data_IF_061880693965
#
_entry.id   IF_061880693965
#
_cell.length_a   1.000
_cell.length_b   1.000
_cell.length_c   1.000
_cell.angle_alpha   90.00
_cell.angle_beta   90.00
_cell.angle_gamma   90.00
#
_symmetry.space_group_name_H-M   'P 1'
#
loop_
_entity.id
_entity.type
_entity.pdbx_description
1 polymer ?
#
# COMPACT_ATOMS: atom_id res chain seq x y z
N UNK A 1 2.81 -17.38 -18.68
CA UNK A 1 3.56 -16.06 -17.89
C UNK A 1 2.41 -15.12 -17.41
N UNK A 2 2.31 -15.18 -16.67
CA UNK A 2 0.69 -14.37 -16.39
C UNK A 2 0.57 -12.61 -17.23
N UNK A 3 -0.64 -12.51 -18.10
CA UNK A 3 -0.39 -11.38 -18.82
C UNK A 3 -0.89 -10.42 -17.75
N UNK A 4 -0.56 -9.34 -17.68
CA UNK A 4 -0.69 -8.33 -16.87
C UNK A 4 -1.39 -7.02 -17.74
N UNK A 5 -2.42 -6.57 -17.38
CA UNK A 5 -2.80 -5.09 -17.61
C UNK A 5 -2.96 -3.81 -16.71
N UNK A 6 -2.74 -2.50 -16.93
CA UNK A 6 -2.21 -1.30 -16.47
C UNK A 6 -3.04 -0.50 -16.68
N UNK A 7 -3.73 -0.32 -16.00
CA UNK A 7 -4.83 1.06 -15.97
C UNK A 7 -4.05 2.26 -15.37
N UNK A 8 -4.29 3.43 -16.25
CA UNK A 8 -3.49 4.67 -15.02
C UNK A 8 -1.87 4.83 -15.35
N UNK A 9 -1.15 4.11 -16.17
CA UNK A 9 0.05 3.57 -15.84
C UNK A 9 1.30 5.06 -15.97
N UNK A 10 0.78 6.27 -16.00
CA UNK A 10 1.32 7.28 -16.17
C UNK A 10 1.91 7.97 -14.56
N UNK A 11 1.06 7.45 -13.59
CA UNK A 11 1.44 7.89 -12.77
C UNK A 11 2.73 6.90 -11.91
N UNK A 12 3.06 7.38 -10.49
CA UNK A 12 4.21 7.32 -9.57
C UNK A 12 3.88 5.58 -9.32
N UNK A 13 3.03 5.54 -9.06
CA UNK A 13 2.43 3.48 -8.75
C UNK A 13 2.77 2.99 -10.18
N UNK A 14 2.11 3.48 -11.44
CA UNK A 14 2.18 2.85 -12.91
C UNK A 14 3.47 2.97 -13.11
N UNK A 15 4.54 3.59 -12.72
CA UNK A 15 5.74 3.50 -13.34
C UNK A 15 6.44 2.71 -12.41
N UNK A 16 6.29 2.21 -10.98
CA UNK A 16 6.64 1.24 -9.97
C UNK A 16 6.64 -0.24 -10.47
N UNK A 17 5.20 -0.22 -10.89
CA UNK A 17 4.81 -1.42 -11.24
C UNK A 17 5.47 -1.97 -12.53
N UNK A 18 5.66 -0.80 -13.21
CA UNK A 18 6.40 -1.40 -14.63
C UNK A 18 7.56 -2.19 -14.22
N UNK A 19 8.50 -0.77 -13.54
CA UNK A 19 9.78 -1.06 -12.91
C UNK A 19 9.89 -2.55 -12.20
N UNK A 20 9.20 -3.11 -11.40
CA UNK A 20 8.79 -4.44 -10.55
C UNK A 20 8.18 -5.40 -11.76
N UNK A 21 7.63 -5.12 -12.29
CA UNK A 21 7.29 -5.76 -13.23
C UNK A 21 7.94 -6.97 -14.53
N UNK A 22 9.03 -5.31 -14.82
CA UNK A 22 10.22 -5.49 -16.20
C UNK A 22 11.29 -6.48 -15.67
N UNK A 23 11.15 -6.90 -13.98
CA UNK A 23 12.33 -7.70 -13.68
C UNK A 23 11.32 -9.27 -12.86
N UNK A 24 9.92 -9.68 -13.30
CA UNK A 24 9.21 -10.62 -12.81
C UNK A 24 9.42 -11.50 -13.87
N UNK A 25 10.00 -12.90 -13.30
CA UNK A 25 10.57 -14.18 -14.35
C UNK A 25 8.58 -14.40 -14.88
N UNK A 26 7.74 -14.50 -14.32
CA UNK A 26 6.89 -15.13 -14.94
C UNK A 26 5.50 -14.22 -14.87
N UNK A 27 5.43 -13.23 -15.02
CA UNK A 27 4.63 -12.29 -15.98
C UNK A 27 4.75 -10.77 -16.68
N UNK A 28 4.05 -11.10 -17.61
CA UNK A 28 4.20 -9.97 -19.00
C UNK A 28 3.37 -8.51 -19.01
N UNK A 29 3.55 -7.60 -18.90
CA UNK A 29 2.98 -6.33 -19.16
C UNK A 29 2.30 -6.24 -20.65
N UNK A 30 1.48 -6.62 -21.01
CA UNK A 30 1.10 -6.46 -22.55
C UNK A 30 -0.02 -5.58 -23.12
N UNK A 31 -0.33 -4.79 -21.96
CA UNK A 31 -1.36 -3.77 -22.09
C UNK A 31 -1.14 -2.37 -21.19
N UNK A 32 -0.54 -1.34 -21.11
CA UNK A 32 -0.88 -0.21 -20.58
C UNK A 32 -1.52 0.82 -20.62
N UNK A 33 -2.31 1.71 -19.93
CA UNK A 33 -3.28 2.69 -21.04
C UNK A 33 -2.87 3.55 -19.93
N UNK A 34 -2.84 5.03 -20.95
CA UNK A 34 -3.02 6.69 -19.81
C UNK A 34 -4.12 7.40 -21.65
N UNK A 35 -5.39 8.00 -21.05
CA UNK A 35 -6.52 8.80 -21.97
C UNK A 35 -5.06 9.92 -22.43
N UNK A 36 -4.60 10.55 -21.92
CA UNK A 36 -4.13 11.79 -22.56
C UNK A 36 -2.45 11.19 -22.92
N UNK A 37 -2.04 10.35 -22.98
CA UNK A 37 -0.70 9.80 -23.89
C UNK A 37 -0.97 8.52 -24.61
N UNK A 38 -1.80 8.28 -24.87
CA UNK A 38 -2.11 7.60 -25.83
C UNK A 38 -1.32 7.24 -27.66
N UNK A 39 -0.65 6.04 -28.04
CA UNK A 39 0.04 6.11 -28.72
C UNK A 39 1.81 6.83 -28.36
N UNK A 40 1.76 6.94 -27.18
CA UNK A 40 3.30 7.27 -26.45
C UNK A 40 3.97 5.79 -26.08
N UNK A 41 5.24 6.04 -26.54
CA UNK A 41 5.90 4.34 -26.26
C UNK A 41 6.53 4.51 -24.91
N UNK A 42 6.18 3.46 -23.81
CA UNK A 42 6.74 3.84 -22.25
C UNK A 42 8.05 3.98 -22.65
N UNK A 43 8.66 3.32 -23.10
CA UNK A 43 10.59 3.74 -22.66
C UNK A 43 10.65 5.40 -23.33
N UNK A 44 9.64 5.60 -24.29
CA UNK A 44 9.98 7.47 -24.31
C UNK A 44 9.49 7.91 -23.05
N UNK A 45 8.20 7.92 -22.27
CA UNK A 45 8.17 8.11 -21.05
C UNK A 45 9.16 7.88 -19.98
N UNK A 46 9.71 7.22 -19.71
CA UNK A 46 10.40 6.44 -18.95
C UNK A 46 11.45 5.82 -19.12
N UNK A 47 12.53 6.57 -19.63
CA UNK A 47 13.97 6.29 -20.36
C UNK A 47 14.46 5.45 -19.21
N UNK A 48 13.89 4.72 -18.25
CA UNK A 48 14.84 4.37 -17.28
C UNK A 48 14.23 2.57 -17.34
N UNK A 49 13.12 2.62 -18.10
CA UNK A 49 12.74 1.37 -18.87
C UNK A 49 12.84 0.91 -20.11
N UNK A 50 13.98 1.59 -20.71
CA UNK A 50 14.44 1.07 -22.00
C UNK A 50 15.13 -0.23 -21.96
N UNK A 51 14.78 -1.13 -23.25
CA UNK A 51 15.31 -2.80 -22.87
C UNK A 51 14.24 -3.27 -22.33
N UNK A 52 13.16 -2.79 -21.46
CA UNK A 52 12.34 -4.32 -21.07
C UNK A 52 10.85 -3.85 -21.64
N UNK A 53 10.37 -2.82 -22.43
CA UNK A 53 9.28 -1.88 -22.54
C UNK A 53 9.48 -1.32 -24.34
N UNK A 54 10.57 -2.09 -24.78
CA UNK A 54 10.34 -1.37 -26.18
C UNK A 54 9.33 -1.30 -27.43
N UNK A 55 8.93 -2.57 -26.73
CA UNK A 55 7.30 -2.20 -27.95
C UNK A 55 6.21 -1.97 -26.88
N UNK A 56 6.31 -1.63 -26.36
CA UNK A 56 4.70 -1.31 -25.42
C UNK A 56 4.20 0.20 -25.22
N UNK A 57 3.35 0.76 -25.76
CA UNK A 57 3.06 2.19 -25.80
C UNK A 57 1.66 2.21 -25.38
N UNK A 58 0.99 3.15 -24.68
CA UNK A 58 -0.16 3.33 -24.16
C UNK A 58 -1.09 3.63 -24.88
N UNK A 59 -2.18 2.76 -24.61
CA UNK A 59 -3.39 3.10 -25.32
C UNK A 59 -4.56 3.76 -24.62
N UNK A 60 -5.67 3.89 -25.29
CA UNK A 60 -6.23 4.63 -24.53
C UNK A 60 -7.19 3.53 -23.57
N UNK A 61 -7.46 3.10 -22.77
CA UNK A 61 -8.66 2.20 -22.13
C UNK A 61 -9.81 1.59 -22.65
N UNK A 62 -9.52 0.56 -22.97
CA UNK A 62 -10.81 -0.31 -23.82
C UNK A 62 -10.96 -1.77 -23.09
N UNK A 63 -11.66 -2.19 -22.47
CA UNK A 63 -12.54 -3.08 -21.86
C UNK A 63 -12.06 -4.45 -22.18
N UNK A 64 -12.50 -4.62 -23.67
CA UNK A 64 -12.27 -5.78 -24.08
C UNK A 64 -10.74 -6.27 -24.57
N UNK A 65 -9.92 -5.13 -24.55
CA UNK A 65 -8.40 -5.43 -24.69
C UNK A 65 -7.80 -5.83 -23.29
N UNK A 66 -8.54 -4.94 -22.13
CA UNK A 66 -7.99 -5.69 -20.69
C UNK A 66 -8.66 -6.69 -20.47
N UNK A 67 -9.52 -7.33 -20.77
CA UNK A 67 -10.18 -8.77 -20.64
C UNK A 67 -9.67 -9.78 -21.02
N UNK A 68 -8.96 -9.28 -22.02
CA UNK A 68 -7.83 -10.30 -22.72
C UNK A 68 -6.45 -10.97 -22.07
N UNK A 69 -6.33 -9.87 -20.50
CA UNK A 69 -4.91 -10.29 -19.35
C UNK A 69 -5.66 -11.33 -18.60
N UNK A 70 -4.99 -11.85 -17.76
CA UNK A 70 -5.03 -12.58 -16.52
C UNK A 70 -5.15 -11.40 -15.37
N UNK A 71 -4.65 -10.62 -14.95
CA UNK A 71 -5.04 -9.66 -13.98
C UNK A 71 -4.69 -8.47 -15.08
N UNK A 72 -5.69 -6.97 -14.05
CA UNK A 72 -5.59 -5.78 -14.74
C UNK A 72 -5.43 -4.68 -13.06
N UNK A 73 -4.51 -4.37 -13.37
CA UNK A 73 -4.07 -3.29 -12.20
C UNK A 73 -4.82 -1.73 -12.33
N UNK A 74 -5.41 -1.10 -11.64
CA UNK A 74 -6.17 -0.01 -11.63
C UNK A 74 -4.66 0.70 -10.56
N UNK A 75 -3.84 1.65 -11.16
CA UNK A 75 -3.16 2.52 -10.78
C UNK A 75 -3.61 3.98 -11.13
N UNK A 76 -4.87 4.29 -10.96
CA UNK A 76 -5.66 4.83 -11.27
C UNK A 76 -5.84 6.12 -9.78
N UNK A 77 -6.40 7.34 -10.01
CA UNK A 77 -7.29 8.03 -9.00
C UNK A 77 -8.67 7.08 -8.80
N UNK A 78 -8.99 8.04 -7.88
CA UNK A 78 -10.55 7.02 -6.88
C UNK A 78 -11.59 7.00 -8.17
N UNK A 79 -12.34 5.91 -8.20
CA UNK A 79 -13.79 6.65 -9.34
C UNK A 79 -13.40 5.85 -10.36
N UNK A 80 -12.40 5.22 -10.88
CA UNK A 80 -11.95 4.74 -11.79
C UNK A 80 -12.25 3.21 -12.54
N UNK A 81 -11.96 2.63 -10.96
CA UNK A 81 -11.96 1.22 -10.59
C UNK A 81 -13.15 0.77 -10.74
N UNK A 82 -14.24 1.53 -10.13
CA UNK A 82 -16.40 1.26 -10.04
C UNK A 82 -16.43 1.46 -11.33
N UNK A 83 -15.65 1.73 -12.31
CA UNK A 83 -16.26 1.51 -13.65
C UNK A 83 -15.78 0.23 -14.48
N UNK A 84 -15.11 -0.28 -14.39
CA UNK A 84 -14.19 -1.52 -15.26
C UNK A 84 -14.46 -2.41 -14.24
N UNK A 85 -14.21 -3.13 -13.14
CA UNK A 85 -13.91 -3.66 -12.52
C UNK A 85 -15.00 -4.59 -12.53
N UNK A 86 -16.03 -4.88 -12.89
CA UNK A 86 -17.29 -5.44 -12.90
C UNK A 86 -17.45 -6.19 -14.26
N UNK A 87 -17.07 -5.23 -14.88
CA UNK A 87 -16.96 -5.93 -16.25
C UNK A 87 -15.80 -6.99 -16.74
N UNK A 88 -14.37 -6.66 -16.03
CA UNK A 88 -13.59 -7.63 -16.08
C UNK A 88 -13.60 -8.70 -15.17
N UNK A 89 -14.28 -8.44 -13.97
CA UNK A 89 -14.65 -9.41 -13.52
C UNK A 89 -15.65 -10.68 -14.21
N UNK A 90 -16.81 -9.55 -14.93
CA UNK A 90 -17.61 -11.48 -15.25
C UNK A 90 -16.71 -11.67 -16.32
N UNK A 91 -15.89 -11.42 -17.21
CA UNK A 91 -14.68 -11.86 -18.44
C UNK A 91 -13.98 -12.78 -17.82
N UNK A 92 -13.96 -13.05 -16.37
CA UNK A 92 -13.16 -13.50 -15.52
C UNK A 92 -11.37 -13.40 -15.50
N UNK A 93 -10.88 -11.64 -15.93
CA UNK A 93 -10.32 -11.11 -15.47
C UNK A 93 -9.90 -11.34 -13.95
N UNK A 94 -8.43 -11.05 -13.57
CA UNK A 94 -8.47 -10.75 -12.08
C UNK A 94 -8.35 -8.89 -11.94
N UNK A 95 -8.57 -8.67 -10.84
CA UNK A 95 -8.28 -6.81 -10.72
C UNK A 95 -8.02 -6.94 -9.34
N UNK A 96 -6.54 -6.07 -9.65
CA UNK A 96 -5.89 -5.28 -8.22
C UNK A 96 -5.92 -3.90 -8.35
N UNK A 97 -6.74 -3.42 -7.02
CA UNK A 97 -6.85 -1.75 -7.24
C UNK A 97 -5.92 -1.23 -6.73
N UNK A 98 -5.24 -0.32 -6.94
CA UNK A 98 -3.93 0.13 -5.98
C UNK A 98 -5.05 1.94 -5.56
N UNK A 99 -6.40 2.39 -5.91
CA UNK A 99 -6.58 2.98 -5.84
C UNK A 99 -7.58 2.99 -4.52
N UNK A 100 -8.33 3.90 -3.68
CA UNK A 100 -9.38 3.22 -2.57
C UNK A 100 -10.40 3.28 -2.93
N UNK A 101 -11.06 2.67 -4.44
CA UNK A 101 -11.86 2.32 -4.79
C UNK A 101 -12.99 1.10 -3.96
N UNK A 102 -12.26 -0.21 -3.60
CA UNK A 102 -12.81 -0.94 -2.36
C UNK A 102 -11.79 -1.62 -1.27
N UNK A 103 -11.77 -0.37 -0.82
CA UNK A 103 -10.69 -0.56 0.83
C UNK A 103 -11.49 -0.41 1.61
N UNK A 104 -12.78 0.20 1.48
CA UNK A 104 -13.65 0.53 2.73
C UNK A 104 -14.93 -0.29 2.47
N UNK A 105 -15.33 -1.20 3.27
CA UNK A 105 -16.47 -2.31 3.22
C UNK A 105 -17.98 -1.31 3.32
N UNK A 106 -18.21 -0.41 3.93
CA UNK A 106 -19.08 0.65 4.21
C UNK A 106 -19.42 1.64 2.12
N UNK A 107 -20.20 1.73 1.73
CA UNK A 107 -20.82 2.77 0.86
C UNK A 107 -20.57 3.88 1.33
N UNK A 108 -21.67 4.02 2.64
CA UNK A 108 -21.44 5.54 2.93
C UNK A 108 -20.53 6.46 3.67
N UNK A 109 -19.74 5.32 4.29
CA UNK A 109 -18.36 5.62 4.47
C UNK A 109 -17.37 6.84 3.73
N UNK A 110 -17.10 5.44 2.71
CA UNK A 110 -16.55 5.37 1.68
C UNK A 110 -17.27 7.20 0.56
N UNK A 111 -18.17 6.95 0.31
CA UNK A 111 -18.93 8.17 -0.11
C UNK A 111 -18.73 9.51 0.59
N UNK A 112 -18.70 9.37 2.15
CA UNK A 112 -18.62 10.53 3.18
C UNK A 112 -16.65 10.79 2.62
N UNK A 113 -15.64 10.10 2.77
CA UNK A 113 -14.29 10.74 2.69
C UNK A 113 -14.13 10.68 1.17
N UNK A 114 -14.49 10.37 0.16
CA UNK A 114 -14.84 10.63 -1.16
C UNK A 114 -15.26 11.92 -1.94
N UNK A 115 -16.70 12.25 -1.32
CA UNK A 115 -17.24 13.04 -2.07
C UNK A 115 -18.50 12.98 -2.80
N UNK A 116 -18.17 11.53 -3.31
CA UNK A 116 -19.09 11.29 -3.84
C UNK A 116 -19.58 9.65 -4.06
N UNK A 117 -20.77 9.10 -4.56
CA UNK A 117 -21.04 7.98 -4.64
C UNK A 117 -20.27 6.99 -4.94
N UNK A 118 -20.31 5.97 -3.98
CA UNK A 118 -19.94 4.30 -4.71
C UNK A 118 -20.06 4.20 -5.59
N UNK A 119 -19.38 3.56 -6.91
CA UNK A 119 -19.89 3.65 -8.22
C UNK A 119 -20.42 1.35 -8.46
N UNK A 120 -19.60 1.11 -7.28
CA UNK A 120 -20.18 -0.47 -7.75
C UNK A 120 -20.03 -0.98 -5.80
N UNK A 121 -21.36 -0.78 -5.33
CA UNK A 121 -21.56 -0.86 -3.93
C UNK A 121 -20.97 -2.68 -3.52
N UNK A 122 -21.65 -3.17 -5.11
CA UNK A 122 -22.31 -4.50 -4.97
C UNK A 122 -21.00 -5.34 -5.04
N UNK A 123 -19.93 -4.80 -5.12
CA UNK A 123 -18.19 -5.61 -5.56
C UNK A 123 -17.88 -5.68 -4.14
N UNK A 124 -18.29 -4.79 -3.21
CA UNK A 124 -17.40 -4.37 -1.80
C UNK A 124 -17.32 -5.58 -0.89
N UNK A 125 -18.27 -6.45 -0.93
CA UNK A 125 -18.53 -7.90 -0.33
C UNK A 125 -17.63 -9.10 -1.02
N UNK A 126 -17.25 -8.47 -2.58
CA UNK A 126 -16.28 -9.41 -3.44
C UNK A 126 -14.86 -8.92 -2.56
N UNK A 127 -14.73 -7.86 -2.46
CA UNK A 127 -13.19 -6.82 -2.78
C UNK A 127 -12.66 -7.53 -1.05
N UNK A 128 -11.38 -8.41 -1.74
CA UNK A 128 -10.11 -8.70 0.14
C UNK A 128 -9.38 -7.71 0.05
N UNK A 129 -9.49 -7.27 1.28
CA UNK A 129 -8.28 -6.14 1.57
C UNK A 129 -7.07 -7.05 1.71
N UNK A 130 -6.04 -6.42 0.86
CA UNK A 130 -4.62 -6.95 0.29
C UNK A 130 -3.63 -6.54 0.66
N UNK A 131 -3.62 -6.90 2.21
CA UNK A 131 -2.33 -7.15 3.32
C UNK A 131 -2.08 -8.40 3.61
N UNK A 132 -1.03 -9.27 2.82
CA UNK A 132 -0.82 -10.69 2.92
C UNK A 132 -0.60 -10.76 4.40
N UNK A 133 0.05 -10.02 5.32
CA UNK A 133 0.16 -10.51 6.74
C UNK A 133 -0.96 -10.72 7.23
N UNK A 134 -2.16 -10.42 6.94
CA UNK A 134 -3.33 -10.40 7.87
C UNK A 134 -4.72 -11.62 6.84
N UNK A 135 -4.63 -11.49 5.70
CA UNK A 135 -5.71 -11.97 4.58
C UNK A 135 -5.43 -12.79 3.28
N UNK A 136 -4.06 -13.62 3.96
CA UNK A 136 -2.99 -14.38 2.86
C UNK A 136 -3.99 -15.58 2.38
N UNK A 137 -4.40 -16.02 2.71
CA UNK A 137 -5.71 -17.08 2.64
C UNK A 137 -7.04 -16.95 2.09
N UNK A 138 -7.92 -15.37 2.36
CA UNK A 138 -8.39 -14.76 1.51
C UNK A 138 -8.30 -14.00 -0.01
N UNK A 139 -6.94 -13.68 -0.09
CA UNK A 139 -5.63 -13.45 -1.38
C UNK A 139 -5.99 -14.61 -2.30
N UNK A 140 -5.48 -15.72 -1.93
CA UNK A 140 -5.11 -16.86 -2.85
C UNK A 140 -6.76 -16.95 -3.76
N UNK A 141 -7.62 -17.12 -3.31
CA UNK A 141 -9.18 -17.37 -3.74
C UNK A 141 -10.16 -15.72 -4.42
N UNK A 142 -9.18 -14.96 -3.94
CA UNK A 142 -9.41 -13.75 -4.49
C UNK A 142 -9.73 -13.08 -6.09
N UNK A 143 -10.71 -12.69 -6.24
CA UNK A 143 -10.47 -12.30 -7.70
C UNK A 143 -10.68 -10.54 -8.04
N UNK A 144 -10.58 -10.10 -6.89
CA UNK A 144 -10.74 -9.02 -6.69
C UNK A 144 -10.29 -8.46 -5.27
N UNK A 145 -9.06 -7.57 -5.64
CA UNK A 145 -7.97 -7.16 -4.35
C UNK A 145 -7.86 -5.78 -4.33
N UNK A 146 -8.41 -4.93 -3.03
CA UNK A 146 -8.11 -3.56 -2.62
C UNK A 146 -6.79 -3.54 -1.60
N UNK A 147 -5.40 -2.95 -2.72
CA UNK A 147 -4.10 -2.79 -2.02
C UNK A 147 -4.62 -1.60 -0.86
N UNK A 148 -4.17 -1.96 0.19
CA UNK A 148 -4.14 -1.10 1.09
C UNK A 148 -3.27 0.79 0.81
N UNK A 149 -3.48 1.63 1.45
CA UNK A 149 -3.09 2.67 1.23
C UNK A 149 -1.74 2.72 2.23
N UNK A 150 -0.71 3.57 1.62
CA UNK A 150 0.76 3.33 2.41
C UNK A 150 0.50 3.50 3.69
N UNK A 151 0.06 4.58 3.96
CA UNK A 151 -0.09 4.83 5.39
C UNK A 151 -0.46 4.00 6.03
N UNK A 152 -1.95 3.30 5.99
CA UNK A 152 -2.66 2.34 6.09
C UNK A 152 -1.87 0.83 6.68
N UNK A 153 -0.74 0.48 5.52
CA UNK A 153 0.05 -0.47 5.56
C UNK A 153 1.10 -0.53 6.87
N UNK A 154 1.48 0.50 7.13
CA UNK A 154 2.70 0.83 7.72
C UNK A 154 2.29 1.06 9.02
N UNK A 155 0.77 1.90 9.56
CA UNK A 155 0.41 1.96 10.48
C UNK A 155 -0.24 0.32 11.13
N UNK A 156 -0.98 -0.34 10.49
CA UNK A 156 -1.21 -1.59 10.88
C UNK A 156 -0.52 -2.86 11.10
N UNK A 157 0.13 -2.95 10.04
CA UNK A 157 1.68 -3.73 10.40
C UNK A 157 2.37 -3.28 11.85
N UNK A 158 2.41 -1.92 12.15
CA UNK A 158 3.01 -1.80 13.52
C UNK A 158 2.09 -1.97 14.57
N UNK A 159 0.91 -1.95 14.68
CA UNK A 159 -0.23 -2.25 15.61
C UNK A 159 -0.76 -3.30 16.16
N UNK A 160 -1.04 -4.34 14.70
CA UNK A 160 -1.39 -5.51 14.46
C UNK A 160 -0.73 -6.52 15.60
N UNK A 161 0.68 -6.65 16.17
CA UNK A 161 0.93 -7.59 17.36
C UNK A 161 0.29 -7.20 18.70
N UNK A 162 0.10 -5.75 18.86
CA UNK A 162 -0.08 -5.62 20.13
C UNK A 162 -1.66 -5.91 20.35
N UNK A 163 -2.72 -5.70 19.44
CA UNK A 163 -4.31 -5.56 19.29
C UNK A 163 -4.76 -7.28 19.03
N UNK A 164 -3.75 -7.88 18.37
CA UNK A 164 -4.18 -9.48 18.31
C UNK A 164 -3.67 -9.92 20.02
N UNK A 165 -2.90 -9.66 20.30
CA UNK A 165 -2.60 -9.91 21.89
C UNK A 165 -3.67 -9.45 22.99
N UNK A 166 -4.51 -8.68 22.87
CA UNK A 166 -4.77 -7.99 23.75
C UNK A 166 -4.22 -6.82 24.47
N UNK A 167 -3.29 -6.91 24.33
CA UNK A 167 -2.45 -6.01 25.14
C UNK A 167 -2.32 -4.04 25.16
N UNK A 168 -2.99 -3.90 24.15
CA UNK A 168 -2.72 -2.62 23.58
C UNK A 168 -3.91 -1.73 24.47
N UNK A 169 -4.34 -0.48 24.93
CA UNK A 169 -5.18 0.17 25.41
C UNK A 169 -6.02 0.61 24.00
N UNK A 170 -6.82 -0.12 23.66
CA UNK A 170 -8.08 0.36 22.65
C UNK A 170 -8.54 2.03 22.41
N UNK A 171 -8.40 2.40 23.30
CA UNK A 171 -9.34 3.62 23.60
C UNK A 171 -8.22 4.57 22.98
N UNK A 172 -7.09 5.01 22.83
CA UNK A 172 -6.18 5.97 22.83
C UNK A 172 -5.05 5.66 22.28
N UNK A 173 -4.84 4.66 20.52
CA UNK A 173 -3.76 4.52 19.99
C UNK A 173 -3.75 6.21 19.02
N UNK A 174 -2.15 6.26 18.90
CA UNK A 174 -1.53 7.72 17.90
C UNK A 174 -0.57 6.96 16.88
N UNK A 175 -0.93 7.22 16.10
CA UNK A 175 -0.55 7.09 14.73
C UNK A 175 0.35 8.93 14.19
N UNK A 176 1.48 8.74 14.67
CA UNK A 176 2.36 10.14 13.89
C UNK A 176 3.46 9.68 12.73
N UNK A 177 2.92 9.61 11.86
CA UNK A 177 3.57 9.07 10.59
C UNK A 177 4.19 10.59 9.51
N UNK A 178 5.12 10.08 9.05
CA UNK A 178 5.94 10.97 8.24
C UNK A 178 5.99 10.52 6.69
N UNK A 179 5.58 11.16 5.66
CA UNK A 179 6.06 10.30 4.09
C UNK A 179 6.54 11.75 3.33
N UNK A 180 7.42 10.69 2.60
CA UNK A 180 7.81 11.69 1.69
C UNK A 180 6.82 12.21 0.39
N UNK A 181 7.38 13.11 -0.26
CA UNK A 181 6.37 13.82 -1.01
C UNK A 181 5.78 13.03 -2.38
N UNK A 182 6.34 12.11 -3.00
CA UNK A 182 5.81 11.14 -3.92
C UNK A 182 4.45 10.19 -3.29
N UNK A 183 4.04 10.46 -1.93
CA UNK A 183 2.86 10.41 -1.84
C UNK A 183 1.77 11.09 -2.18
N UNK A 184 1.94 12.11 -2.48
CA UNK A 184 0.87 13.32 -3.24
C UNK A 184 0.38 12.77 -4.67
N UNK A 185 1.25 11.81 -5.18
CA UNK A 185 0.97 11.55 -6.27
C UNK A 185 1.93 12.27 -7.67
N UNK A 186 2.07 12.19 -9.04
CA UNK A 186 2.25 12.88 -9.80
C UNK A 186 1.92 14.35 -10.18
N UNK A 187 0.72 14.59 -9.80
CA UNK A 187 -0.09 15.98 -10.35
C UNK A 187 0.63 16.72 -9.84
N UNK A 188 0.75 17.76 -11.00
CA UNK A 188 1.61 19.00 -9.70
C UNK A 188 0.12 19.71 -9.66
N UNK A 189 1.31 20.38 -8.42
CA UNK A 189 0.16 21.38 -7.45
C UNK A 189 0.91 22.28 -6.46
N UNK A 190 0.82 23.53 -6.20
CA UNK A 190 1.52 24.33 -5.25
C UNK A 190 2.55 23.67 -4.39
N UNK A 191 1.48 23.06 -3.43
CA UNK A 191 2.20 22.03 -2.38
C UNK A 191 3.05 21.06 -2.48
N UNK A 192 3.43 20.72 -3.61
CA UNK A 192 3.87 19.81 -4.08
C UNK A 192 5.21 20.19 -4.85
N UNK A 193 5.56 21.60 -5.10
CA UNK A 193 6.37 22.21 -6.27
C UNK A 193 7.82 21.97 -4.95
N UNK A 194 8.86 22.02 -5.47
CA UNK A 194 10.38 22.02 -4.94
C UNK A 194 10.67 22.76 -3.89
N UNK A 195 10.71 24.49 -4.27
CA UNK A 195 10.14 25.16 -3.65
C UNK A 195 9.24 25.41 -2.18
N UNK A 196 8.24 24.57 -2.20
CA UNK A 196 7.46 24.28 -1.12
C UNK A 196 7.99 23.20 -0.34
N UNK A 197 8.40 22.52 -0.80
CA UNK A 197 8.73 21.17 -0.06
C UNK A 197 9.89 20.84 0.41
N UNK A 198 11.15 21.14 -0.59
CA UNK A 198 12.42 21.01 0.42
C UNK A 198 12.77 21.80 1.47
N UNK A 199 13.34 21.36 2.33
CA UNK A 199 13.84 22.04 3.72
C UNK A 199 12.38 22.54 4.23
N UNK A 200 11.20 21.96 4.31
CA UNK A 200 10.26 22.16 4.78
C UNK A 200 9.16 20.76 5.50
N UNK A 201 8.93 20.57 6.90
CA UNK A 201 8.09 19.42 6.99
C UNK A 201 6.99 20.15 7.34
N UNK A 202 6.06 19.72 7.50
CA UNK A 202 4.50 20.21 7.62
C UNK A 202 3.36 18.65 7.71
N UNK A 203 2.22 19.04 9.17
CA UNK A 203 1.49 18.55 9.29
C UNK A 203 0.00 18.51 8.45
N UNK A 204 -0.41 17.85 7.88
CA UNK A 204 -1.71 17.86 7.58
C UNK A 204 -2.65 16.75 7.53
N UNK A 205 -4.25 17.51 6.53
CA UNK A 205 -5.16 16.82 7.30
C UNK A 205 -5.37 15.94 8.53
N UNK A 206 -5.06 17.02 9.74
CA UNK A 206 -5.27 16.38 11.00
C UNK A 206 -6.79 16.33 11.71
N UNK A 207 -7.63 17.01 10.93
CA UNK A 207 -8.90 17.00 11.21
C UNK A 207 -9.57 15.87 10.64
N UNK A 208 -8.90 15.01 9.50
CA UNK A 208 -9.61 13.96 9.12
C UNK A 208 -8.68 13.72 7.31
N UNK A 209 -7.75 12.71 7.27
CA UNK A 209 -7.39 12.16 6.62
C UNK A 209 -8.34 10.79 5.63
N UNK A 210 -8.04 10.94 4.42
CA UNK A 210 -9.21 9.73 3.66
C UNK A 210 -8.23 8.70 4.14
N UNK A 211 -7.06 7.50 4.39
CA UNK A 211 -6.59 6.76 5.18
C UNK A 211 -7.14 6.52 7.06
N UNK A 212 -7.68 7.43 7.36
CA UNK A 212 -8.07 7.58 8.91
C UNK A 212 -8.95 5.98 9.04
N UNK A 213 -9.82 6.18 8.22
CA UNK A 213 -11.60 5.03 7.81
C UNK A 213 -10.40 3.65 7.54
N UNK A 214 -10.07 3.88 6.61
CA UNK A 214 -9.23 2.16 6.30
C UNK A 214 -8.13 2.03 7.65
N UNK A 215 -7.58 2.83 7.87
CA UNK A 215 -6.78 2.12 9.25
C UNK A 215 -7.20 1.61 10.34
N UNK A 216 -8.42 2.44 10.27
CA UNK A 216 -9.75 2.25 11.59
C UNK A 216 -9.85 0.78 11.84
N UNK A 217 -10.75 0.65 10.05
CA UNK A 217 -10.79 -0.53 9.86
C UNK A 217 -9.94 -2.13 10.40
N UNK A 218 -9.08 -1.40 9.76
CA UNK A 218 -8.09 -2.86 9.93
C UNK A 218 -8.22 -3.01 11.17
N UNK A 219 -7.21 -1.88 11.87
CA UNK A 219 -7.14 -1.90 13.79
C UNK A 219 -8.39 -2.41 14.34
N UNK A 220 -9.57 -2.42 14.28
CA UNK A 220 -10.52 -2.56 14.22
C UNK A 220 -10.88 -4.30 14.72
N UNK A 221 -10.71 -5.15 13.15
CA UNK A 221 -10.39 -6.43 13.04
C UNK A 221 -9.42 -6.96 13.76
N UNK A 222 -8.42 -6.55 14.02
CA UNK A 222 -7.60 -6.88 14.83
C UNK A 222 -7.42 -7.08 16.49
N UNK A 223 -8.22 -5.73 16.99
CA UNK A 223 -8.49 -5.64 18.26
C UNK A 223 -9.90 -6.67 18.87
N UNK A 224 -11.15 -6.87 17.38
CA UNK A 224 -11.90 -7.57 17.80
C UNK A 224 -13.50 -6.13 18.41
N UNK A 225 -12.68 -5.23 18.34
CA UNK A 225 -13.37 -4.24 18.99
C UNK A 225 -13.22 -2.95 18.77
N UNK A 226 -13.78 -1.69 19.18
CA UNK A 226 -13.78 -0.22 18.38
C UNK A 226 -12.30 -0.25 18.76
N UNK A 227 -11.85 0.80 18.11
CA UNK A 227 -10.28 1.68 18.27
C UNK A 227 -10.50 2.91 18.40
N UNK A 228 -9.94 3.84 19.17
CA UNK A 228 -9.67 5.05 19.04
C UNK A 228 -8.27 5.64 18.39
N UNK A 229 -8.24 6.69 17.21
CA UNK A 229 -7.24 6.65 17.11
C UNK A 229 -7.30 8.19 16.25
N UNK A 230 -5.91 8.56 16.74
CA UNK A 230 -5.50 9.72 16.47
C UNK A 230 -4.50 9.54 15.76
N UNK A 231 -4.83 10.57 14.23
CA UNK A 231 -3.59 10.23 13.23
C UNK A 231 -3.35 11.08 12.46
N UNK A 232 -1.77 11.64 12.81
CA UNK A 232 -1.57 13.04 12.18
C UNK A 232 -0.39 12.59 10.81
N UNK A 233 -1.00 12.72 9.55
CA UNK A 233 -0.10 12.55 8.42
C UNK A 233 0.85 13.58 8.61
N UNK A 234 2.42 13.46 7.92
CA UNK A 234 3.63 15.16 7.86
C UNK A 234 3.79 14.76 6.13
N UNK A 235 3.47 15.42 6.01
CA UNK A 235 4.65 15.57 5.03
C UNK A 235 6.17 16.38 4.77
N UNK A 236 7.10 15.54 4.19
CA UNK A 236 8.85 16.29 4.57
C UNK A 236 9.90 15.95 3.32
N UNK A 237 10.36 16.60 3.84
CA UNK A 237 11.43 17.08 2.44
C UNK A 237 12.14 16.01 2.03
N UNK A 238 11.58 14.69 2.13
CA UNK A 238 12.21 13.18 0.82
C UNK A 238 11.07 12.78 -0.17
N UNK A 239 11.87 12.25 -1.14
CA UNK A 239 10.96 11.82 -2.50
C UNK A 239 10.12 10.48 -2.05
N UNK A 240 10.89 9.58 -1.32
CA UNK A 240 10.11 8.07 -0.42
C UNK A 240 10.33 7.91 0.45
N UNK A 241 9.03 6.96 1.12
CA UNK A 241 8.95 5.89 2.17
C UNK A 241 8.52 7.32 2.57
N UNK A 242 7.91 6.44 4.32
CA UNK A 242 7.23 6.69 5.46
C UNK A 242 7.87 5.96 6.75
N UNK A 243 8.06 6.84 7.60
CA UNK A 243 8.11 6.57 9.10
C UNK A 243 6.83 6.92 9.91
N UNK A 244 6.38 5.60 10.34
CA UNK A 244 5.06 6.24 11.39
C UNK A 244 5.76 5.80 12.65
N UNK A 245 5.42 6.48 13.61
CA UNK A 245 6.23 6.47 14.91
C UNK A 245 4.36 6.51 15.65
N UNK A 246 4.35 5.18 16.45
CA UNK A 246 3.17 4.70 16.79
C UNK A 246 3.14 4.26 18.33
N UNK A 247 2.30 4.99 18.86
CA UNK A 247 2.24 4.89 20.27
C UNK A 247 1.21 4.14 21.16
N UNK A 248 1.26 3.22 21.96
CA UNK A 248 0.29 2.43 22.30
C UNK A 248 0.32 2.48 24.36
N UNK A 249 -0.54 2.97 25.02
CA UNK A 249 -0.31 2.19 26.04
C UNK A 249 -0.59 0.60 26.43
N UNK A 250 0.19 -0.43 27.35
CA UNK A 250 0.04 -1.26 27.40
C UNK A 250 -0.80 -1.60 28.85
N UNK A 251 -1.64 -2.68 28.97
CA UNK A 251 -2.32 -3.30 29.75
C UNK A 251 -1.24 -4.23 30.71
N UNK A 252 -0.04 -4.81 30.30
CA UNK A 252 0.34 -5.71 30.77
C UNK A 252 1.99 -5.34 30.82
N UNK A 253 2.51 -4.95 31.43
CA UNK A 253 4.18 -4.83 31.63
C UNK A 253 5.15 -6.06 31.39
N UNK A 254 5.16 -6.89 31.39
CA UNK A 254 5.49 -7.91 31.85
C UNK A 254 5.87 -8.74 30.98
N UNK A 255 5.10 -8.17 29.38
CA UNK A 255 5.43 -8.90 28.00
C UNK A 255 6.64 -8.77 27.16
N UNK A 256 7.14 -9.75 26.89
CA UNK A 256 8.27 -9.27 25.90
C UNK A 256 8.24 -9.01 24.58
N UNK A 257 8.10 -7.45 24.60
CA UNK A 257 7.54 -7.11 23.37
C UNK A 257 8.25 -7.55 22.03
N UNK A 258 9.30 -7.28 22.08
CA UNK A 258 10.51 -8.05 20.80
C UNK A 258 9.83 -9.84 20.40
N UNK A 259 9.73 -10.15 21.41
CA UNK A 259 9.55 -11.33 21.06
C UNK A 259 7.75 -12.35 20.98
N UNK A 260 7.14 -10.98 20.99
CA UNK A 260 5.89 -11.11 20.76
C UNK A 260 6.06 -10.05 19.34
N UNK A 261 6.81 -9.38 18.79
CA UNK A 261 6.82 -9.13 16.89
C UNK A 261 7.49 -9.96 16.41
N UNK A 262 8.80 -10.64 16.76
CA UNK A 262 9.59 -11.65 16.19
C UNK A 262 8.43 -12.96 15.64
N UNK A 263 7.46 -13.33 16.93
CA UNK A 263 7.05 -14.64 16.83
C UNK A 263 5.72 -14.36 15.96
N UNK A 264 4.84 -13.09 16.10
CA UNK A 264 3.71 -12.51 14.86
C UNK A 264 4.18 -12.58 13.32
N UNK A 265 5.73 -12.12 12.97
CA UNK A 265 6.07 -11.73 11.94
C UNK A 265 7.20 -12.92 11.22
N UNK A 266 7.45 -13.86 12.22
CA UNK A 266 8.38 -15.25 12.06
C UNK A 266 8.39 -15.82 10.37
N UNK A 267 7.16 -15.78 9.95
CA UNK A 267 6.72 -16.36 8.51
C UNK A 267 6.33 -15.23 7.60
N UNK A 268 6.71 -13.97 8.12
CA UNK A 268 6.78 -12.76 6.58
C UNK A 268 7.41 -12.42 6.17
N UNK A 269 7.59 -12.89 5.02
CA UNK A 269 8.98 -12.39 4.52
C UNK A 269 9.14 -10.73 3.68
N UNK A 270 8.11 -10.35 4.19
CA UNK A 270 8.58 -8.88 3.63
C UNK A 270 7.96 -8.16 5.08
N UNK A 271 8.03 -8.46 6.44
CA UNK A 271 8.18 -7.47 7.38
C UNK A 271 9.34 -7.94 8.37
N UNK A 272 10.28 -7.29 8.45
CA UNK A 272 11.57 -7.13 9.03
C UNK A 272 11.10 -6.76 10.56
N UNK A 273 11.03 -7.49 11.86
CA UNK A 273 11.08 -6.87 13.20
C UNK A 273 12.30 -6.71 13.09
N UNK A 274 13.48 -5.56 13.67
CA UNK A 274 14.74 -5.33 13.68
C UNK A 274 14.92 -5.55 15.10
N UNK A 275 16.28 -6.07 15.48
CA UNK A 275 17.13 -6.29 16.79
C UNK A 275 16.52 -4.97 17.64
N UNK A 276 16.69 -5.85 18.81
CA UNK A 276 16.04 -4.47 20.03
C UNK A 276 17.20 -3.19 19.99
N UNK A 277 16.46 -2.25 20.08
CA UNK A 277 17.27 -1.04 20.66
C UNK A 277 17.11 -0.65 19.01
N UNK A 278 17.07 -1.27 18.21
CA UNK A 278 17.21 -0.76 16.37
C UNK A 278 16.36 0.63 16.31
N UNK A 279 16.78 1.59 15.11
CA UNK A 279 15.79 2.17 14.95
C UNK A 279 15.85 2.63 13.37
N UNK A 280 14.80 1.96 12.67
CA UNK A 280 14.80 1.79 11.20
C UNK A 280 14.43 3.46 10.92
N UNK A 281 15.36 3.27 8.64
CA UNK A 281 15.20 4.59 8.66
C UNK A 281 14.72 4.44 7.24
N UNK A 282 13.88 5.67 6.43
CA UNK A 282 12.99 5.42 5.31
C UNK A 282 14.32 4.95 4.45
N UNK A 283 15.63 5.23 4.09
CA UNK A 283 16.48 5.31 3.22
C UNK A 283 16.65 3.62 3.30
N UNK A 284 16.94 3.39 4.31
CA UNK A 284 17.10 1.34 4.21
C UNK A 284 15.90 0.56 3.64
N UNK A 285 14.78 1.27 3.32
CA UNK A 285 13.71 0.46 2.85
C UNK A 285 13.31 1.25 1.41
N UNK A 286 14.23 2.39 1.02
CA UNK A 286 13.89 2.41 -0.51
C UNK A 286 13.75 1.70 -1.48
N UNK A 287 13.16 1.23 -2.59
CA UNK A 287 13.03 0.67 -3.54
C UNK A 287 12.66 -1.00 -3.50
N UNK A 288 12.46 -0.92 -1.98
CA UNK A 288 12.62 -2.63 -2.04
C UNK A 288 10.82 -2.42 -1.29
N UNK A 289 10.05 -4.22 -1.32
CA UNK A 289 9.23 -4.49 -0.60
C UNK A 289 8.98 -4.80 0.65
N UNK A 290 9.74 -4.09 1.74
CA UNK A 290 9.35 -4.41 3.43
C UNK A 290 9.18 -3.11 4.30
N UNK A 291 8.54 -4.07 5.30
CA UNK A 291 8.08 -2.85 5.76
C UNK A 291 9.17 -3.55 7.19
N UNK A 292 10.12 -2.59 7.89
CA UNK A 292 10.68 -2.58 9.08
C UNK A 292 10.63 -1.70 10.38
N UNK A 293 10.63 -3.05 11.31
CA UNK A 293 9.93 -2.83 12.66
C UNK A 293 10.52 -2.48 13.75
N UNK A 294 10.76 -1.60 14.67
CA UNK A 294 11.49 -1.77 16.07
C UNK A 294 10.01 -1.41 16.82
N UNK A 295 10.02 -1.52 18.18
CA UNK A 295 9.26 -1.77 19.20
C UNK A 295 10.41 -1.42 20.56
N UNK A 296 9.74 -0.18 21.45
CA UNK A 296 10.65 0.30 22.36
C UNK A 296 9.71 0.50 23.69
N UNK A 297 10.14 0.36 24.73
CA UNK A 297 9.65 0.61 25.95
C UNK A 297 10.14 1.74 27.07
N UNK A 298 9.98 3.05 26.77
CA UNK A 298 10.70 3.89 26.97
C UNK A 298 10.54 4.18 28.23
N UNK A 299 11.96 4.11 29.13
CA UNK A 299 11.44 4.41 30.65
C UNK A 299 11.37 3.17 31.20
N UNK A 300 10.88 1.69 31.13
CA UNK A 300 10.23 0.95 31.29
C UNK A 300 8.67 1.16 31.92
N UNK A 301 8.10 1.77 31.38
CA UNK A 301 6.56 2.38 31.16
C UNK A 301 5.49 1.24 30.44
N UNK A 302 4.74 2.40 30.61
CA UNK A 302 3.30 1.62 30.10
C UNK A 302 3.08 2.35 28.57
N UNK A 303 4.15 2.82 28.20
CA UNK A 303 3.98 3.36 26.95
C UNK A 303 4.69 2.93 26.35
N UNK A 304 4.01 1.90 25.22
CA UNK A 304 5.03 1.72 23.82
C UNK A 304 4.96 2.44 22.62
N UNK A 305 6.40 2.24 22.10
CA UNK A 305 6.77 3.23 20.94
C UNK A 305 6.95 1.81 19.76
N UNK A 306 6.45 2.03 18.88
CA UNK A 306 6.63 1.36 17.73
C UNK A 306 7.15 2.19 16.10
N UNK A 307 8.27 1.80 16.18
CA UNK A 307 8.74 2.28 14.46
C UNK A 307 8.38 1.68 13.62
N UNK A 308 7.50 1.89 12.58
CA UNK A 308 7.28 1.24 10.89
C UNK A 308 7.59 1.99 9.87
N UNK A 309 8.23 0.95 9.27
CA UNK A 309 9.10 1.82 8.27
C UNK A 309 8.90 1.28 6.57
N UNK A 310 8.47 2.14 5.84
CA UNK A 310 8.07 1.30 4.78
C UNK A 310 8.53 2.39 3.54
N UNK A 311 8.93 1.73 2.01
CA UNK A 311 8.87 2.49 0.64
C UNK A 311 7.39 2.88 0.56
N UNK A 312 6.69 3.79 0.39
CA UNK A 312 5.78 4.20 0.07
C UNK A 312 5.06 3.65 -1.16
N UNK A 313 5.69 3.58 -2.38
CA UNK A 313 5.53 3.80 -3.48
C UNK A 313 5.59 2.07 -3.68
N UNK A 314 6.52 1.40 -2.58
CA UNK A 314 6.78 -0.25 -2.95
C UNK A 314 5.87 -1.12 -2.00
N UNK A 315 6.20 -1.39 -0.77
CA UNK A 315 5.49 -1.74 0.15
C UNK A 315 4.21 -0.98 0.33
N UNK A 316 3.97 0.31 0.30
CA UNK A 316 2.53 1.18 0.48
C UNK A 316 2.23 0.99 -0.50
N UNK A 317 2.30 0.18 -1.74
CA UNK A 317 1.48 0.14 -3.08
C UNK A 317 2.02 -0.79 -3.70
N UNK A 318 2.85 -0.49 -5.32
CA UNK A 318 2.84 -0.95 -6.21
C UNK A 318 3.33 -2.73 -5.57
N UNK A 319 4.45 -2.53 -4.59
CA UNK A 319 4.91 -3.79 -4.57
C UNK A 319 4.12 -4.62 -3.74
N UNK A 320 3.43 -4.27 -2.82
CA UNK A 320 2.20 -5.13 -2.10
C UNK A 320 1.38 -5.67 -3.11
N UNK A 321 1.43 -4.83 -4.36
CA UNK A 321 0.10 -5.32 -4.99
C UNK A 321 0.46 -6.46 -6.16
N UNK A 322 1.92 -6.63 -6.34
CA UNK A 322 2.73 -7.58 -7.10
C UNK A 322 2.93 -8.84 -6.15
N UNK A 323 3.00 -8.70 -4.80
CA UNK A 323 3.15 -9.68 -3.81
C UNK A 323 1.57 -10.24 -3.56
N UNK A 324 0.42 -9.19 -3.83
CA UNK A 324 -0.92 -10.00 -4.32
C UNK A 324 -1.53 -10.85 -5.21
N UNK A 325 -1.16 -9.83 -6.29
CA UNK A 325 -0.50 -10.74 -7.79
C UNK A 325 0.04 -12.41 -7.73
N UNK A 326 1.28 -12.53 -6.98
CA UNK A 326 1.88 -13.53 -6.47
C UNK A 326 1.45 -14.76 -6.13
N UNK A 327 0.54 -14.33 -5.15
CA UNK A 327 -0.48 -15.24 -4.31
C UNK A 327 -1.46 -15.36 -4.52
N UNK A 328 -2.42 -14.69 -5.47
CA UNK A 328 -3.32 -14.85 -6.14
C UNK A 328 -3.67 -16.17 -7.67
N UNK A 329 -1.85 -16.24 -8.03
CA UNK A 329 -1.25 -16.83 -9.28
C UNK A 329 -0.78 -18.01 -8.70
N UNK A 330 -0.59 -18.23 -7.38
CA UNK A 330 0.00 -19.42 -6.67
C UNK A 330 1.53 -19.48 -6.45
N UNK A 331 2.22 -17.86 -7.11
CA UNK A 331 3.75 -18.06 -7.08
C UNK A 331 4.69 -17.80 -5.84
N UNK A 332 5.65 -18.05 -5.24
CA UNK A 332 5.96 -17.53 -4.67
C UNK A 332 5.90 -16.22 -4.52
N UNK A 333 5.65 -15.80 -3.39
CA UNK A 333 5.11 -14.49 -3.25
C UNK A 333 5.93 -13.18 -3.35
N UNK A 334 7.38 -13.81 -2.78
CA UNK A 334 8.83 -12.60 -3.34
C UNK A 334 9.21 -13.04 -4.54
N UNK A 335 8.61 -13.24 -5.58
CA UNK A 335 8.83 -13.55 -6.80
C UNK A 335 8.78 -12.06 -7.71
N UNK A 336 10.24 -11.39 -8.20
CA UNK A 336 10.00 -9.76 -8.68
C UNK A 336 10.55 -9.04 -7.70
N UNK A 337 10.43 -9.00 -6.11
CA UNK A 337 10.04 -8.59 -5.22
C UNK A 337 11.29 -9.03 -4.07
N UNK A 338 12.42 -9.52 -4.77
CA UNK A 338 13.56 -9.72 -3.37
C UNK A 338 14.77 -8.80 -4.13
N UNK A 339 14.08 -7.48 -4.12
CA UNK A 339 15.41 -6.18 -4.26
C UNK A 339 15.91 -5.97 -2.66
N UNK A 340 17.04 -5.55 -2.34
CA UNK A 340 17.51 -4.92 -1.63
C UNK A 340 17.48 -3.60 -1.33
N UNK A 341 16.96 -2.76 -0.12
CA UNK A 341 16.87 -1.54 -0.14
C UNK A 341 17.84 -0.55 -0.92
N UNK A 342 17.56 0.66 -1.62
CA UNK A 342 19.01 1.30 -2.20
C UNK A 342 19.39 1.95 -0.95
N UNK A 343 20.95 2.11 -0.83
CA UNK A 343 21.05 2.75 -0.06
C UNK A 343 22.75 3.78 -1.04
N UNK A 344 23.01 5.06 -0.52
CA UNK A 344 21.98 6.25 -0.44
C UNK A 344 20.95 6.42 -0.17
#
# INVERSE_FOLDING_TARGET
>A
MVKVGIVGGTGYTGVELLRLLAQHPQAEVVVITSRSEAGLPVADMYPNLRGHYDGLAFSVPDTQTLAACDVVFFATPHGVAHALAGELLAAGTKVIDLSADFRLQDADEWAKWYGQPHGAPELLGEAVYGLPEVNREQIKQARLIAVPGCYPTATQLGFIPLLEAGLADTAQLIADCKSGVSGAGRGASVGSLYAETSESMKAYAVKGHRHLPEIRQGLRRAAGKDVGLTFVPHLTPMIRGIHSTLYATVVDRSVDLQALFEKRYANEPFVDVMPAGSHPETRSVRGANVCRIAVHRPQDGDLVVVLSVIDNLVKGASGQAVQNMNIMFGLDERLGLSHAGMLP
#
